data_IF_755015534134
#
_entry.id   IF_755015534134
#
_cell.length_a   1.000
_cell.length_b   1.000
_cell.length_c   1.000
_cell.angle_alpha   90.00
_cell.angle_beta   90.00
_cell.angle_gamma   90.00
#
_symmetry.space_group_name_H-M   'P 1'
#
loop_
_entity.id
_entity.type
_entity.pdbx_description
1 polymer ?
#
# COMPACT_ATOMS: atom_id res chain seq x y z
N UNK A 1 9.53 32.55 14.84
CA UNK A 1 9.59 31.81 13.48
C UNK A 1 7.94 30.59 13.35
N UNK A 2 7.71 31.34 12.23
CA UNK A 2 6.56 30.79 11.82
C UNK A 2 6.59 29.06 11.81
N UNK A 3 6.04 28.10 12.41
CA UNK A 3 6.53 26.75 12.24
C UNK A 3 6.49 26.23 10.48
N UNK A 4 6.68 25.84 10.01
CA UNK A 4 6.69 25.56 8.66
C UNK A 4 5.41 24.24 8.54
N UNK A 5 4.43 24.67 8.35
CA UNK A 5 3.21 23.67 8.59
C UNK A 5 2.82 22.91 7.42
N UNK A 6 4.25 22.66 6.31
CA UNK A 6 3.78 21.80 5.36
C UNK A 6 5.14 20.78 5.74
N UNK A 7 5.76 20.64 7.02
CA UNK A 7 6.62 19.59 7.09
C UNK A 7 5.77 18.63 8.42
N UNK A 8 6.10 17.41 8.33
CA UNK A 8 5.52 16.33 9.25
C UNK A 8 6.88 16.33 10.13
N UNK A 9 6.60 15.62 11.56
CA UNK A 9 7.59 15.01 12.08
C UNK A 9 8.03 14.09 11.84
N UNK A 10 6.95 13.10 11.39
CA UNK A 10 6.83 11.57 11.26
C UNK A 10 6.05 11.39 9.51
N UNK A 11 6.59 11.02 8.23
CA UNK A 11 5.66 10.44 7.47
C UNK A 11 5.87 8.87 7.46
N UNK A 12 4.69 8.22 7.56
CA UNK A 12 4.96 6.86 7.23
C UNK A 12 3.99 6.46 6.16
N UNK A 13 4.67 5.58 4.96
CA UNK A 13 3.89 4.71 3.95
C UNK A 13 3.71 3.76 4.10
N UNK A 14 2.05 3.34 4.32
CA UNK A 14 1.23 2.10 4.76
C UNK A 14 0.81 2.18 5.49
N UNK A 15 -0.84 2.11 5.67
CA UNK A 15 -1.90 1.84 6.44
C UNK A 15 -1.93 0.35 7.04
N UNK A 16 -1.13 -0.60 7.32
CA UNK A 16 -1.05 -1.95 7.88
C UNK A 16 -0.94 -1.66 9.25
N UNK A 17 -1.13 -2.58 9.84
CA UNK A 17 -0.87 -2.85 11.54
C UNK A 17 0.69 -2.02 12.07
N UNK A 18 1.81 -2.29 11.13
CA UNK A 18 2.99 -1.48 11.34
C UNK A 18 2.71 -0.29 11.05
N UNK A 19 2.12 0.20 10.08
CA UNK A 19 2.37 1.64 9.95
C UNK A 19 1.38 2.75 10.75
N UNK A 20 -0.10 2.05 11.03
CA UNK A 20 -1.55 2.26 12.20
C UNK A 20 -0.39 2.16 13.26
N UNK A 21 0.52 1.46 13.67
CA UNK A 21 0.90 1.27 15.22
C UNK A 21 1.87 2.29 15.45
N UNK A 22 2.55 2.85 14.13
CA UNK A 22 3.92 3.28 14.20
C UNK A 22 3.47 4.80 14.52
N UNK A 23 1.90 5.09 13.41
CA UNK A 23 0.44 6.34 14.20
C UNK A 23 0.66 6.51 14.97
N UNK A 24 -0.24 5.12 15.51
CA UNK A 24 -0.42 5.70 17.61
C UNK A 24 0.66 6.43 18.66
N UNK A 25 1.36 5.44 18.29
CA UNK A 25 2.84 5.70 19.38
C UNK A 25 3.79 6.92 18.85
N UNK A 26 3.89 7.46 17.26
CA UNK A 26 3.95 8.73 16.91
C UNK A 26 3.36 10.34 17.22
N UNK A 27 2.03 10.21 16.95
CA UNK A 27 0.45 10.75 17.72
C UNK A 27 0.90 11.50 19.30
N UNK A 28 1.01 10.18 20.20
CA UNK A 28 1.10 10.02 21.05
C UNK A 28 2.34 10.95 21.89
N UNK A 29 3.08 10.60 21.16
CA UNK A 29 4.51 11.82 20.92
C UNK A 29 4.31 12.96 20.63
N UNK A 30 3.15 13.26 20.54
CA UNK A 30 2.98 14.89 20.32
C UNK A 30 3.72 15.14 18.81
N UNK A 31 4.35 14.04 17.72
CA UNK A 31 5.03 14.34 16.88
C UNK A 31 3.80 14.62 15.53
N UNK A 32 4.16 15.69 15.15
CA UNK A 32 2.74 15.75 13.45
C UNK A 32 2.94 14.70 12.54
N UNK A 33 1.84 14.19 12.73
CA UNK A 33 2.48 13.00 11.73
C UNK A 33 1.21 12.28 10.65
N UNK A 34 1.92 11.80 9.46
CA UNK A 34 0.64 11.70 8.50
C UNK A 34 0.98 10.30 7.97
N UNK A 35 0.14 9.10 7.70
CA UNK A 35 0.05 8.12 7.37
C UNK A 35 -0.86 8.12 5.91
N UNK A 36 0.01 7.46 5.27
CA UNK A 36 0.05 7.58 3.36
C UNK A 36 -0.42 5.98 3.14
N UNK A 37 -1.74 5.75 2.85
CA UNK A 37 -2.22 4.29 2.62
C UNK A 37 -3.03 4.42 1.23
N UNK A 38 -2.27 3.53 -0.04
CA UNK A 38 -2.79 3.12 -0.61
C UNK A 38 -3.80 3.08 -1.09
N UNK A 39 -4.69 2.11 -0.64
CA UNK A 39 -6.16 1.98 0.00
C UNK A 39 -6.03 1.02 1.36
N UNK A 40 -7.52 1.83 2.33
CA UNK A 40 -7.85 1.52 3.54
C UNK A 40 -8.34 0.01 3.32
N UNK A 41 -8.43 -0.81 2.21
CA UNK A 41 -8.79 -2.63 2.03
C UNK A 41 -7.47 -3.25 1.38
N UNK A 42 -6.42 -1.93 0.99
CA UNK A 42 -5.02 -2.99 0.58
C UNK A 42 -4.30 -4.00 2.10
N UNK A 43 -3.63 -4.62 1.71
CA UNK A 43 -2.42 -4.88 2.22
C UNK A 43 -3.15 -6.56 3.19
N UNK A 44 -2.12 -7.65 4.05
CA UNK A 44 -2.55 -8.71 3.97
C UNK A 44 -3.71 -8.93 5.17
N UNK A 45 -4.01 -7.99 6.23
CA UNK A 45 -4.33 -8.58 6.86
C UNK A 45 -6.07 -7.88 6.87
N UNK A 46 -6.14 -7.22 5.57
CA UNK A 46 -7.63 -6.73 5.00
C UNK A 46 -8.13 -7.83 4.16
N UNK A 47 -7.51 -9.06 3.80
CA UNK A 47 -8.22 -9.78 3.80
C UNK A 47 -8.50 -11.18 4.40
N UNK A 48 -7.64 -10.92 5.28
CA UNK A 48 -7.92 -12.22 6.41
C UNK A 48 -9.66 -11.50 6.98
N UNK A 49 -10.41 -13.36 6.45
CA UNK A 49 -11.99 -13.15 6.97
C UNK A 49 -12.09 -13.48 8.53
N UNK A 50 -11.20 -13.67 9.30
CA UNK A 50 -11.26 -14.28 10.07
C UNK A 50 -9.72 -14.26 11.28
N UNK A 51 -10.18 -13.60 12.46
CA UNK A 51 -8.09 -13.41 13.28
C UNK A 51 -8.89 -13.70 14.48
N UNK A 52 -7.75 -14.55 14.98
CA UNK A 52 -7.95 -14.97 16.53
C UNK A 52 -6.66 -15.13 17.36
N UNK A 53 -5.62 -14.76 16.70
CA UNK A 53 -4.23 -14.93 17.43
C UNK A 53 -3.76 -13.53 17.95
N UNK A 54 -4.71 -12.55 17.87
CA UNK A 54 -3.98 -11.39 17.71
C UNK A 54 -4.32 -11.32 19.53
N UNK A 55 -3.24 -10.73 20.09
CA UNK A 55 -3.68 -10.98 21.68
C UNK A 55 -4.69 -9.67 22.33
N UNK A 56 -5.61 -10.31 23.10
CA UNK A 56 -6.15 -8.91 23.52
C UNK A 56 -7.95 -8.72 22.54
N UNK A 57 -8.06 -9.97 21.96
CA UNK A 57 -9.36 -9.89 21.12
C UNK A 57 -9.87 -10.63 22.31
N UNK A 58 -11.34 -10.52 22.39
CA UNK A 58 -12.51 -10.92 23.14
C UNK A 58 -13.45 -11.75 22.37
N UNK A 59 -13.03 -11.69 21.14
CA UNK A 59 -13.88 -12.59 20.02
C UNK A 59 -13.19 -12.25 18.66
N UNK A 60 -13.17 -13.34 17.86
CA UNK A 60 -12.62 -13.43 16.70
C UNK A 60 -13.65 -11.70 15.85
N UNK A 61 -12.37 -11.47 14.79
CA UNK A 61 -13.03 -10.40 14.02
C UNK A 61 -12.21 -10.42 12.54
N UNK A 62 -13.33 -9.97 11.74
CA UNK A 62 -12.46 -10.16 10.61
C UNK A 62 -10.87 -9.23 10.45
N UNK A 63 -9.68 -9.02 9.83
CA UNK A 63 -8.67 -8.64 9.47
C UNK A 63 -9.45 -6.65 8.88
N UNK A 64 -10.43 -6.69 8.59
CA UNK A 64 -10.51 -5.69 7.93
C UNK A 64 -11.72 -4.34 9.47
N UNK A 65 -12.09 -5.26 10.46
CA UNK A 65 -12.64 -4.80 11.59
C UNK A 65 -11.29 -4.22 12.30
N UNK A 66 -10.46 -5.42 12.38
CA UNK A 66 -9.15 -4.92 13.20
C UNK A 66 -8.22 -3.90 13.04
N UNK A 67 -8.10 -3.85 11.55
CA UNK A 67 -7.38 -2.63 11.00
C UNK A 67 -7.99 -1.08 11.30
N UNK A 68 -9.44 -1.32 11.08
CA UNK A 68 -10.39 -0.10 11.27
C UNK A 68 -10.43 0.23 12.96
N UNK A 69 -10.11 -0.81 13.77
CA UNK A 69 -9.83 -0.17 15.32
C UNK A 69 -8.41 0.32 15.56
N UNK A 70 -7.38 -0.23 14.56
CA UNK A 70 -5.96 0.30 14.83
C UNK A 70 -6.10 1.67 14.26
N UNK A 71 -6.58 1.72 13.14
CA UNK A 71 -6.71 3.36 12.37
C UNK A 71 -7.43 3.96 13.28
N UNK A 72 -8.75 3.93 13.38
CA UNK A 72 -9.07 4.94 14.83
C UNK A 72 -8.22 4.63 16.01
N UNK A 73 -7.68 4.20 16.60
CA UNK A 73 -6.43 4.71 17.66
C UNK A 73 -5.36 5.64 16.79
N UNK A 74 -4.71 5.30 15.49
CA UNK A 74 -4.02 6.32 15.61
C UNK A 74 -4.79 7.55 15.20
N UNK A 75 -5.57 7.63 14.26
CA UNK A 75 -6.06 9.11 14.69
C UNK A 75 -6.90 9.60 15.71
N UNK A 76 -7.17 9.23 16.34
CA UNK A 76 -8.10 9.46 17.81
C UNK A 76 -6.51 10.49 18.32
N UNK A 77 -5.27 9.82 18.46
CA UNK A 77 -4.38 10.45 18.83
C UNK A 77 -3.94 11.57 18.08
N UNK A 78 -4.47 12.02 17.06
CA UNK A 78 -3.80 12.87 16.17
C UNK A 78 -2.90 12.65 14.85
N UNK A 79 -3.08 11.38 14.91
CA UNK A 79 -2.01 11.41 12.96
C UNK A 79 -3.53 11.44 12.24
N UNK A 80 -2.65 11.76 11.32
CA UNK A 80 -3.30 12.40 9.55
C UNK A 80 -3.56 10.81 8.78
N UNK A 81 -4.51 10.56 8.50
CA UNK A 81 -5.03 9.57 7.15
C UNK A 81 -4.97 9.98 6.26
N UNK A 82 -3.96 9.54 5.58
CA UNK A 82 -4.90 10.15 3.86
C UNK A 82 -4.62 8.60 2.99
N UNK A 83 -5.87 8.41 2.23
CA UNK A 83 -5.75 7.57 1.18
C UNK A 83 -4.73 7.79 0.01
N UNK A 84 -4.02 7.32 -0.16
CA UNK A 84 -2.84 8.20 -1.54
C UNK A 84 -1.46 6.83 -1.88
N UNK A 85 -1.72 6.60 -3.07
CA UNK A 85 -0.37 5.81 -3.64
C UNK A 85 0.84 6.62 -3.73
N UNK A 86 1.66 6.52 -2.67
CA UNK A 86 3.01 6.83 -3.54
C UNK A 86 3.81 6.08 -4.15
N UNK A 87 4.71 6.95 -5.08
CA UNK A 87 5.16 6.44 -6.69
C UNK A 87 6.46 6.98 -6.77
N UNK A 88 7.49 7.40 -5.39
CA UNK A 88 8.57 8.09 -5.45
C UNK A 88 8.80 8.51 -4.10
N UNK A 89 9.91 8.49 -3.97
CA UNK A 89 10.97 9.12 -2.33
C UNK A 89 11.87 9.90 -2.81
N UNK A 90 12.42 10.96 -2.15
CA UNK A 90 13.73 11.13 -2.31
C UNK A 90 14.12 11.81 -0.88
N UNK A 91 15.50 10.97 -0.76
CA UNK A 91 15.65 10.91 0.52
C UNK A 91 17.80 11.43 0.99
N UNK A 92 18.06 12.20 -0.29
CA UNK A 92 19.18 13.04 -0.12
C UNK A 92 19.30 13.88 0.74
N UNK A 93 18.46 14.47 1.33
CA UNK A 93 17.80 15.68 2.05
C UNK A 93 17.78 15.09 3.24
N UNK A 94 17.96 16.47 4.75
CA UNK A 94 17.88 16.23 5.90
C UNK A 94 16.10 15.58 6.35
N UNK A 95 15.13 16.60 5.23
CA UNK A 95 14.17 16.55 5.25
C UNK A 95 13.67 15.45 4.06
N UNK A 96 12.94 14.42 4.24
CA UNK A 96 12.27 13.07 3.18
C UNK A 96 11.46 13.45 2.85
N UNK A 97 11.40 13.34 1.46
CA UNK A 97 10.00 13.86 0.56
C UNK A 97 9.33 12.32 0.03
N UNK A 98 8.27 12.50 0.06
CA UNK A 98 7.45 11.55 -0.09
C UNK A 98 6.27 11.94 -1.50
N UNK A 99 6.79 11.32 -2.85
CA UNK A 99 5.93 11.82 -3.72
C UNK A 99 4.86 11.03 -3.53
N UNK A 100 3.69 11.38 -4.29
CA UNK A 100 2.21 11.01 -4.45
C UNK A 100 2.20 11.76 -6.06
N UNK A 101 0.63 10.89 -6.31
CA UNK A 101 0.23 12.28 -7.84
C UNK A 101 -0.63 13.26 -7.61
N UNK A 102 -0.93 13.63 -6.69
CA UNK A 102 -1.77 14.81 -6.06
C UNK A 102 -0.60 15.67 -4.90
N UNK A 103 0.30 15.37 -4.49
CA UNK A 103 1.03 16.62 -3.26
C UNK A 103 2.01 15.41 -2.99
N UNK A 104 2.72 16.54 -3.01
CA UNK A 104 4.33 16.16 -2.38
C UNK A 104 4.36 16.37 -0.58
N UNK A 105 4.72 15.15 0.14
CA UNK A 105 4.90 15.15 1.69
C UNK A 105 6.15 14.93 1.93
N UNK A 106 6.49 15.94 2.97
CA UNK A 106 7.37 16.23 3.60
C UNK A 106 7.41 15.90 5.20
N UNK A 107 8.93 15.01 5.49
CA UNK A 107 8.95 14.73 7.07
C UNK A 107 10.20 14.88 7.56
N UNK A 108 10.42 15.01 8.51
CA UNK A 108 11.64 14.93 8.99
C UNK A 108 12.27 13.53 9.25
N UNK A 109 11.57 12.70 9.75
CA UNK A 109 11.91 11.34 9.34
C UNK A 109 10.76 10.35 8.69
N UNK A 110 11.35 9.08 8.38
CA UNK A 110 10.11 8.08 7.35
C UNK A 110 10.01 6.73 7.59
N UNK A 111 8.56 6.55 7.96
CA UNK A 111 8.80 4.83 8.47
C UNK A 111 8.25 4.04 6.73
N UNK A 112 8.69 3.08 6.46
CA UNK A 112 8.53 2.95 5.47
C UNK A 112 7.63 1.44 5.90
N UNK A 113 6.55 1.04 5.97
CA UNK A 113 5.42 -0.30 5.91
C UNK A 113 4.75 -0.44 4.73
N UNK A 114 4.92 -0.56 4.37
CA UNK A 114 4.02 -1.21 2.85
C UNK A 114 3.82 -2.87 2.54
N UNK A 115 4.50 -3.40 3.65
CA UNK A 115 4.08 -4.49 3.89
C UNK A 115 4.66 -6.13 2.27
N UNK A 116 4.14 -7.03 2.23
CA UNK A 116 4.84 -7.88 1.01
C UNK A 116 3.78 -8.43 0.54
N UNK A 117 2.50 -7.74 0.15
CA UNK A 117 1.82 -7.71 -0.60
C UNK A 117 2.11 -7.54 -2.27
N UNK A 118 3.04 -7.40 -2.63
CA UNK A 118 3.84 -7.54 -3.86
C UNK A 118 4.13 -8.31 -4.73
N UNK A 119 4.40 -8.31 -6.50
CA UNK A 119 3.95 -9.31 -6.74
C UNK A 119 5.38 -9.36 -7.95
N UNK A 120 6.25 -10.58 -8.04
CA UNK A 120 7.00 -10.40 -9.67
C UNK A 120 6.49 -10.53 -10.46
N UNK A 121 6.43 -9.80 -12.31
CA UNK A 121 6.11 -9.97 -12.83
C UNK A 121 5.98 -11.43 -13.47
N UNK A 122 5.00 -12.15 -13.63
CA UNK A 122 4.62 -13.06 -14.14
C UNK A 122 3.80 -13.62 -14.99
N UNK A 123 2.98 -12.65 -16.01
CA UNK A 123 2.48 -12.75 -16.80
C UNK A 123 3.18 -12.69 -18.01
N UNK A 124 3.56 -13.33 -19.17
CA UNK A 124 4.07 -13.33 -20.52
C UNK A 124 3.86 -11.67 -21.04
N UNK A 125 5.36 -11.24 -21.20
CA UNK A 125 4.79 -9.48 -21.85
C UNK A 125 4.47 -8.50 -20.56
N UNK A 126 4.47 -8.95 -19.33
CA UNK A 126 4.11 -8.24 -18.38
C UNK A 126 5.51 -7.05 -18.15
N UNK A 127 6.66 -7.81 -17.77
CA UNK A 127 8.08 -6.63 -17.97
C UNK A 127 8.36 -6.52 -19.40
N UNK A 128 7.79 -6.86 -20.23
CA UNK A 128 8.06 -6.57 -21.31
C UNK A 128 7.49 -5.18 -22.06
N UNK A 129 6.39 -5.05 -21.22
CA UNK A 129 5.55 -3.84 -22.31
C UNK A 129 5.04 -3.03 -20.77
N UNK A 130 5.84 -3.06 -19.20
CA UNK A 130 5.70 -2.32 -18.26
C UNK A 130 6.17 -1.06 -18.17
N UNK A 131 5.90 -0.29 -18.74
CA UNK A 131 5.60 2.03 -19.19
C UNK A 131 4.90 1.85 -19.89
N UNK A 132 4.53 0.72 -20.97
CA UNK A 132 4.49 0.54 -22.48
C UNK A 132 3.32 0.40 -22.78
N UNK A 133 2.24 0.49 -21.61
CA UNK A 133 0.72 -0.28 -21.79
C UNK A 133 0.59 -1.00 -20.70
N UNK A 134 1.87 -1.29 -20.05
CA UNK A 134 0.95 -2.28 -18.37
C UNK A 134 1.66 -1.00 -17.67
N UNK A 135 0.68 -1.11 -16.62
CA UNK A 135 1.16 0.01 -15.77
C UNK A 135 0.47 -1.35 -13.95
N UNK A 136 0.72 -0.97 -12.91
CA UNK A 136 0.25 -0.95 -11.35
C UNK A 136 -0.03 0.46 -10.89
N UNK A 137 -0.84 1.66 -11.40
CA UNK A 137 -0.97 2.37 -10.75
C UNK A 137 -2.25 3.37 -12.37
N UNK A 138 -3.91 3.12 -12.10
CA UNK A 138 -3.96 3.86 -12.66
C UNK A 138 -4.37 5.43 -12.41
N UNK A 139 -4.32 5.47 -11.52
CA UNK A 139 -4.51 7.21 -10.86
C UNK A 139 -2.89 7.94 -11.80
N UNK A 140 -1.67 7.29 -11.78
CA UNK A 140 -0.77 7.50 -12.47
C UNK A 140 -1.04 7.90 -14.28
N UNK A 141 -1.63 6.90 -14.72
CA UNK A 141 -1.64 6.50 -16.08
C UNK A 141 -2.80 7.01 -16.93
N UNK A 142 -4.26 6.63 -16.15
CA UNK A 142 -5.34 6.91 -16.54
C UNK A 142 -5.44 7.69 -17.91
N UNK A 143 -4.75 8.94 -17.74
CA UNK A 143 -4.71 9.88 -18.18
C UNK A 143 -4.47 9.59 -20.00
N UNK A 144 -3.42 8.65 -20.05
CA UNK A 144 -2.67 8.58 -21.56
C UNK A 144 -4.03 7.16 -22.29
N UNK A 145 -5.00 7.08 -21.83
CA UNK A 145 -5.95 6.24 -22.09
C UNK A 145 -6.99 6.63 -22.88
N UNK A 146 -7.33 8.02 -22.76
CA UNK A 146 -8.70 8.47 -22.63
C UNK A 146 -9.44 7.98 -24.31
N UNK A 147 -10.49 7.74 -24.17
CA UNK A 147 -11.07 6.67 -25.20
C UNK A 147 -10.55 5.55 -25.83
N UNK A 148 -9.94 4.82 -24.79
CA UNK A 148 -9.00 3.72 -25.20
C UNK A 148 -9.82 2.44 -24.65
N UNK A 149 -9.55 1.44 -25.17
CA UNK A 149 -9.81 0.03 -24.42
C UNK A 149 -9.07 -0.21 -23.64
N UNK A 150 -9.27 -0.38 -22.62
CA UNK A 150 -7.88 -0.92 -21.40
C UNK A 150 -8.73 -2.62 -20.23
N UNK A 151 -7.75 -3.25 -19.71
CA UNK A 151 -8.08 -3.81 -18.80
C UNK A 151 -8.13 -3.29 -17.14
N UNK A 152 -8.15 -4.23 -16.26
CA UNK A 152 -7.75 -4.43 -15.23
C UNK A 152 -7.80 -6.15 -14.83
N UNK A 153 -6.96 -6.35 -14.30
CA UNK A 153 -6.83 -7.30 -13.68
C UNK A 153 -6.65 -7.91 -12.13
N UNK A 154 -7.67 -8.66 -11.87
CA UNK A 154 -8.01 -8.66 -10.53
C UNK A 154 -9.31 -8.98 -9.67
N UNK A 155 -9.56 -9.21 -8.53
CA UNK A 155 -10.50 -9.63 -7.87
C UNK A 155 -10.80 -8.78 -6.24
N UNK A 156 -10.09 -8.40 -6.24
CA UNK A 156 -9.89 -7.53 -4.89
C UNK A 156 -10.97 -6.01 -5.05
N UNK A 157 -11.33 -5.47 -3.84
CA UNK A 157 -11.90 -4.28 -3.79
C UNK A 157 -10.80 -3.12 -4.50
N UNK A 158 -9.58 -3.04 -4.80
CA UNK A 158 -8.91 -2.12 -4.89
C UNK A 158 -9.24 -2.30 -6.41
N UNK A 159 -8.96 -3.41 -7.07
CA UNK A 159 -8.81 -3.54 -8.27
C UNK A 159 -10.26 -3.24 -9.15
N UNK A 160 -11.80 -3.14 -8.50
CA UNK A 160 -12.50 -2.70 -8.37
C UNK A 160 -12.77 -1.18 -8.27
N UNK A 161 -11.98 -0.48 -7.46
CA UNK A 161 -11.95 0.66 -7.38
C UNK A 161 -11.27 1.22 -8.02
N UNK A 162 -10.28 0.72 -8.47
CA UNK A 162 -9.39 0.98 -9.88
C UNK A 162 -10.04 1.20 -11.05
N UNK A 163 -11.07 -0.12 -11.43
CA UNK A 163 -11.73 0.06 -12.65
C UNK A 163 -12.61 1.05 -12.39
N UNK A 164 -13.28 1.25 -12.16
CA UNK A 164 -13.99 2.56 -11.64
C UNK A 164 -13.39 3.53 -11.70
N UNK A 165 -12.09 4.00 -11.59
CA UNK A 165 -11.73 5.50 -11.65
C UNK A 165 -11.38 5.47 -13.24
N UNK A 166 -10.70 4.32 -13.89
CA UNK A 166 -10.43 3.87 -15.18
C UNK A 166 -11.73 4.26 -16.20
N UNK A 167 -12.28 3.73 -15.44
CA UNK A 167 -13.52 4.38 -16.61
C UNK A 167 -14.67 5.36 -16.89
N UNK A 168 -13.42 6.39 -15.68
CA UNK A 168 -14.10 8.02 -16.30
C UNK A 168 -13.24 8.24 -17.51
N UNK A 169 -12.10 7.75 -17.98
CA UNK A 169 -11.17 8.42 -19.03
C UNK A 169 -11.33 7.21 -19.77
N UNK A 170 -11.78 6.16 -19.94
CA UNK A 170 -11.63 4.99 -21.17
C UNK A 170 -12.86 5.14 -22.04
N UNK A 171 -12.81 4.17 -22.75
CA UNK A 171 -13.93 3.67 -23.51
C UNK A 171 -14.28 2.61 -22.91
N UNK A 172 -13.43 1.75 -22.67
CA UNK A 172 -14.39 0.53 -22.08
C UNK A 172 -12.95 0.09 -21.42
N UNK A 173 -13.69 -0.24 -20.09
CA UNK A 173 -12.80 -0.88 -19.21
C UNK A 173 -13.14 -2.25 -19.09
N UNK A 174 -12.06 -3.76 -19.51
CA UNK A 174 -12.54 -5.01 -19.04
C UNK A 174 -12.05 -5.48 -17.65
N UNK A 175 -12.89 -5.86 -16.79
CA UNK A 175 -12.61 -5.80 -15.36
C UNK A 175 -11.96 -7.70 -15.56
N UNK A 176 -11.00 -8.12 -15.31
CA UNK A 176 -11.04 -9.67 -15.56
C UNK A 176 -10.49 -10.38 -14.22
N UNK A 177 -10.93 -11.33 -13.90
CA UNK A 177 -10.75 -12.64 -12.65
C UNK A 177 -10.63 -13.49 -13.23
N UNK A 178 -9.65 -14.18 -12.52
CA UNK A 178 -9.47 -15.73 -12.43
C UNK A 178 -10.34 -16.39 -11.69
N UNK A 179 -10.97 -15.75 -10.69
CA UNK A 179 -12.23 -16.25 -9.72
C UNK A 179 -13.74 -16.21 -10.41
N UNK A 180 -14.51 -16.80 -10.32
CA UNK A 180 -15.59 -16.84 -10.38
C UNK A 180 -16.70 -15.70 -10.00
N UNK A 181 -16.07 -15.51 -8.28
CA UNK A 181 -16.41 -14.18 -7.78
C UNK A 181 -15.31 -12.91 -7.67
N UNK A 182 -15.49 -11.69 -7.31
CA UNK A 182 -15.24 -10.77 -6.74
C UNK A 182 -14.61 -10.59 -5.41
N UNK A 183 -13.99 -10.24 -4.67
CA UNK A 183 -14.07 -9.56 -2.73
C UNK A 183 -14.85 -8.45 -2.76
N UNK A 184 -15.79 -8.06 -3.15
CA UNK A 184 -16.65 -7.03 -2.93
C UNK A 184 -17.47 -7.13 -3.16
N UNK A 185 -18.96 -6.30 -2.08
CA UNK A 185 -20.46 -7.09 -2.99
C UNK A 185 -20.87 -6.18 -3.74
N UNK A 186 -21.57 -7.08 -4.36
CA UNK A 186 -22.51 -6.94 -5.82
C UNK A 186 -22.86 -6.05 -6.12
N UNK A 187 -23.11 -4.75 -4.92
CA UNK A 187 -23.84 -3.68 -5.12
C UNK A 187 -22.70 -2.49 -5.60
N UNK A 188 -21.58 -3.06 -5.54
CA UNK A 188 -20.60 -2.07 -5.46
C UNK A 188 -20.62 -0.91 -6.54
N UNK A 189 -20.74 0.48 -5.83
CA UNK A 189 -20.80 1.34 -6.91
C UNK A 189 -19.97 1.25 -8.24
N UNK A 190 -18.70 1.31 -8.15
CA UNK A 190 -17.64 1.17 -9.17
C UNK A 190 -18.11 0.11 -10.27
N UNK A 191 -18.47 -0.89 -9.83
CA UNK A 191 -19.11 -1.83 -10.76
C UNK A 191 -20.40 -1.00 -11.74
N UNK A 192 -21.22 -0.31 -11.46
CA UNK A 192 -22.50 -0.14 -11.91
C UNK A 192 -22.38 0.69 -13.34
N UNK A 193 -20.97 1.51 -13.75
CA UNK A 193 -20.95 2.05 -15.13
C UNK A 193 -20.70 1.12 -16.42
N UNK A 194 -21.91 2.01 -16.98
CA UNK A 194 -21.51 1.53 -18.22
C UNK A 194 -21.17 0.68 -19.13
N UNK A 195 -19.96 1.23 -18.75
CA UNK A 195 -18.56 0.80 -19.97
C UNK A 195 -17.85 -0.48 -19.04
N UNK A 196 -17.89 -0.76 -17.93
CA UNK A 196 -17.48 -1.82 -17.70
C UNK A 196 -17.88 -3.15 -17.75
N UNK A 197 -17.19 -4.18 -18.25
CA UNK A 197 -17.32 -4.98 -18.83
C UNK A 197 -16.37 -6.40 -17.47
N UNK A 198 -17.02 -6.96 -17.05
CA UNK A 198 -16.71 -8.10 -16.01
C UNK A 198 -16.15 -9.46 -16.79
N UNK A 199 -15.47 -9.78 -16.41
CA UNK A 199 -14.87 -11.19 -17.34
C UNK A 199 -14.52 -11.99 -16.04
N UNK A 200 -15.55 -13.10 -15.55
CA UNK A 200 -14.60 -13.82 -14.13
C UNK A 200 -14.60 -14.99 -14.92
N UNK A 201 -13.51 -15.79 -14.31
CA UNK A 201 -12.55 -17.27 -14.69
C UNK A 201 -12.24 -17.15 -15.90
N UNK A 202 -11.91 -15.97 -16.36
CA UNK A 202 -10.50 -15.86 -16.93
C UNK A 202 -9.60 -15.58 -16.65
N UNK A 203 -8.29 -16.11 -17.40
CA UNK A 203 -6.93 -15.78 -16.90
C UNK A 203 -6.28 -15.66 -17.74
N UNK A 204 -5.30 -14.36 -17.87
CA UNK A 204 -4.39 -13.97 -18.77
C UNK A 204 -3.39 -15.20 -19.22
N UNK A 205 -3.37 -15.37 -20.62
CA UNK A 205 -2.18 -16.14 -21.08
C UNK A 205 -1.23 -15.73 -21.45
N UNK A 206 -1.23 -13.90 -22.50
CA UNK A 206 -0.54 -12.73 -22.56
C UNK A 206 -1.21 -11.76 -22.71
N UNK A 207 0.86 -10.81 -22.76
CA UNK A 207 0.19 -9.44 -23.35
C UNK A 207 1.16 -9.31 -24.57
N UNK A 208 0.54 -9.09 -25.36
CA UNK A 208 1.42 -8.81 -26.87
C UNK A 208 1.36 -7.23 -27.93
N UNK A 209 2.29 -6.62 -28.04
CA UNK A 209 2.56 -5.64 -29.20
C UNK A 209 3.40 -5.88 -29.80
N UNK A 210 4.01 -5.05 -30.49
CA UNK A 210 5.05 -4.29 -31.04
C UNK A 210 5.95 -3.45 -29.90
N UNK A 211 5.69 -2.08 -30.16
CA UNK A 211 6.11 -0.74 -29.54
C UNK A 211 5.51 -1.02 -28.24
N UNK A 212 4.13 -1.07 -27.93
CA UNK A 212 3.33 -0.61 -26.51
C UNK A 212 2.46 -2.04 -26.57
N UNK A 213 1.26 -2.19 -25.55
CA UNK A 213 0.21 -3.21 -26.02
C UNK A 213 -0.48 -3.02 -27.16
N UNK A 214 -1.34 -3.95 -27.48
CA UNK A 214 -2.07 -3.66 -28.66
C UNK A 214 -3.09 -4.92 -28.37
N UNK A 215 -2.97 -5.87 -28.04
CA UNK A 215 -3.71 -6.96 -27.16
C UNK A 215 -3.04 -8.06 -26.11
N UNK A 216 -4.40 -8.78 -25.29
CA UNK A 216 -4.11 -9.64 -24.52
C UNK A 216 -5.02 -11.01 -25.17
N UNK A 217 -3.79 -11.66 -24.90
CA UNK A 217 -4.95 -13.43 -24.59
C UNK A 217 -5.18 -13.74 -23.96
N UNK A 218 -6.24 -14.09 -23.56
CA UNK A 218 -6.84 -14.96 -22.03
C UNK A 218 -8.01 -16.35 -22.51
N UNK A 219 -7.35 -17.23 -21.59
CA UNK A 219 -8.16 -18.53 -21.54
C UNK A 219 -9.49 -18.64 -20.20
N UNK A 220 -10.88 -18.83 -21.56
CA UNK A 220 -11.52 -18.80 -20.21
C UNK A 220 -12.24 -20.20 -19.76
N UNK A 221 -13.29 -19.81 -18.94
CA UNK A 221 -13.61 -20.98 -17.86
C UNK A 221 -13.75 -22.47 -18.85
N UNK A 222 -13.75 -22.46 -19.65
CA UNK A 222 -14.06 -23.51 -20.62
C UNK A 222 -12.79 -24.45 -21.73
N UNK A 223 -11.77 -23.38 -21.27
CA UNK A 223 -10.27 -23.59 -21.73
C UNK A 223 -9.94 -22.93 -23.09
N UNK A 224 -10.67 -22.62 -23.71
CA UNK A 224 -10.64 -21.66 -25.06
C UNK A 224 -10.49 -20.68 -24.65
N UNK A 225 -8.98 -20.66 -26.27
CA UNK A 225 -8.65 -19.44 -25.82
C UNK A 225 -9.74 -17.81 -26.34
N UNK A 226 -9.12 -16.69 -25.63
CA UNK A 226 -9.54 -15.20 -26.76
C UNK A 226 -9.00 -14.34 -26.61
N UNK A 227 -8.86 -13.58 -27.65
CA UNK A 227 -7.86 -12.29 -27.97
C UNK A 227 -8.78 -11.15 -27.72
N UNK A 228 -8.24 -10.25 -27.07
CA UNK A 228 -8.93 -8.57 -26.74
C UNK A 228 -8.04 -7.39 -26.78
N UNK A 229 -8.70 -6.92 -28.19
CA UNK A 229 -7.57 -5.88 -28.87
C UNK A 229 -7.73 -4.66 -27.97
N UNK A 230 -7.04 -3.88 -27.28
CA UNK A 230 -6.97 -3.05 -25.73
C UNK A 230 -5.59 -2.77 -25.69
N UNK A 231 -5.85 -1.34 -25.03
CA UNK A 231 -4.46 -0.04 -25.22
C UNK A 231 -3.63 -0.52 -23.69
N UNK A 232 -4.19 -0.91 -22.99
CA UNK A 232 -3.82 -0.78 -21.45
C UNK A 232 -3.57 -2.03 -20.75
N UNK A 233 -3.17 -2.69 -19.92
CA UNK A 233 -3.55 -3.52 -18.92
C UNK A 233 -3.27 -2.80 -17.73
N UNK A 234 -3.89 -2.82 -16.81
CA UNK A 234 -3.79 -2.30 -15.56
C UNK A 234 -3.83 -3.40 -14.26
N UNK A 235 -2.17 -4.00 -13.53
CA UNK A 235 -2.70 -5.68 -12.60
C UNK A 235 -2.83 -5.24 -11.37
N UNK A 236 -3.55 -5.53 -11.02
CA UNK A 236 -3.87 -5.23 -9.26
C UNK A 236 -4.20 -7.03 -8.86
N UNK A 237 -3.11 -7.87 -8.85
CA UNK A 237 -2.35 -9.02 -8.42
C UNK A 237 -1.94 -9.30 -7.65
N UNK A 238 -2.29 -10.04 -6.37
CA UNK A 238 -1.16 -9.69 -4.87
C UNK A 238 -0.23 -10.72 -5.21
N UNK A 239 1.00 -10.98 -4.44
CA UNK A 239 1.65 -11.85 -4.50
C UNK A 239 1.93 -11.94 -3.02
N UNK A 240 3.78 -12.60 -2.63
CA UNK A 240 4.13 -12.59 -0.94
C UNK A 240 5.52 -11.70 -1.29
N UNK A 241 5.80 -11.02 -2.02
CA UNK A 241 6.83 -10.08 -2.02
C UNK A 241 6.93 -8.36 -1.80
N UNK A 242 7.96 -8.16 -0.94
CA UNK A 242 8.10 -6.69 -0.71
C UNK A 242 7.76 -5.76 -1.75
N UNK A 243 6.83 -4.86 -1.40
CA UNK A 243 6.52 -3.52 -1.89
C UNK A 243 7.29 -2.52 -1.65
N UNK A 244 8.36 -2.47 -2.97
CA UNK A 244 9.97 -1.65 -2.30
C UNK A 244 9.60 -0.71 -4.24
N UNK A 245 8.73 -0.97 -4.99
CA UNK A 245 9.37 -0.54 -6.51
C UNK A 245 9.41 0.71 -6.29
N UNK A 246 8.81 1.99 -5.26
CA UNK A 246 8.52 3.12 -5.39
C UNK A 246 10.34 3.56 -4.52
N UNK A 247 11.28 2.87 -4.51
CA UNK A 247 12.43 3.03 -3.73
C UNK A 247 13.37 3.55 -4.82
N UNK A 248 13.19 2.92 -6.25
CA UNK A 248 13.98 3.79 -7.34
C UNK A 248 15.43 3.55 -7.32
N UNK A 249 15.31 2.64 -6.41
CA UNK A 249 16.94 2.07 -5.72
C UNK A 249 17.89 3.56 -4.97
N UNK A 250 17.34 4.50 -4.84
CA UNK A 250 17.29 5.20 -3.46
C UNK A 250 18.14 4.69 -2.28
N UNK A 251 17.08 3.23 -1.53
CA UNK A 251 17.40 2.80 -0.38
C UNK A 251 17.74 1.19 -1.32
N UNK A 252 18.39 0.86 -0.43
CA UNK A 252 19.01 -0.27 -0.53
C UNK A 252 18.10 -1.71 -0.11
N UNK A 253 18.29 -2.53 -1.10
CA UNK A 253 16.91 -3.78 -0.45
C UNK A 253 17.81 -4.68 -0.68
N UNK A 254 17.94 -5.75 0.24
CA UNK A 254 18.30 -7.43 -0.34
C UNK A 254 17.76 -7.80 -1.46
N UNK A 255 18.50 -9.24 -1.91
CA UNK A 255 18.43 -9.81 -3.11
C UNK A 255 16.92 -10.32 -3.26
N UNK A 256 16.20 -10.12 -2.07
CA UNK A 256 14.19 -10.38 -1.77
C UNK A 256 13.65 -9.54 -1.87
N UNK A 257 14.53 -8.27 -2.23
CA UNK A 257 13.42 -6.94 -2.31
C UNK A 257 12.95 -6.72 -1.40
N UNK A 258 13.67 -6.84 0.11
CA UNK A 258 13.91 -6.54 1.22
C UNK A 258 14.17 -5.50 1.77
N UNK A 259 13.81 -4.54 2.64
CA UNK A 259 14.24 -3.84 3.50
C UNK A 259 15.05 -4.19 4.49
N UNK A 260 16.50 -4.25 4.17
CA UNK A 260 17.56 -4.16 5.50
C UNK A 260 17.11 -3.18 6.65
N UNK A 261 17.02 -3.73 7.85
CA UNK A 261 17.15 -2.70 9.08
C UNK A 261 18.17 -3.33 10.44
N UNK A 262 18.10 -2.64 11.37
CA UNK A 262 18.76 -3.29 12.39
C UNK A 262 17.64 -3.26 13.75
N UNK A 263 17.69 -3.84 15.09
CA UNK A 263 16.89 -4.28 15.75
C UNK A 263 16.11 -3.00 16.11
N UNK A 264 16.30 -1.90 16.26
CA UNK A 264 15.79 -0.57 16.41
C UNK A 264 15.09 -0.27 15.13
N UNK A 265 14.86 -0.97 13.75
CA UNK A 265 14.19 -0.43 12.63
C UNK A 265 14.75 0.52 11.71
N UNK A 266 15.74 0.44 12.40
CA UNK A 266 16.97 2.08 11.36
C UNK A 266 17.40 1.23 10.14
N UNK A 267 17.13 1.81 8.94
CA UNK A 267 17.61 1.70 7.60
C UNK A 267 19.09 2.21 7.42
N UNK A 268 19.74 1.96 6.27
CA UNK A 268 20.95 2.81 5.89
C UNK A 268 21.00 4.19 5.98
N UNK A 269 20.11 4.65 5.60
CA UNK A 269 19.73 6.13 5.64
C UNK A 269 19.02 6.66 6.90
N UNK A 270 20.28 7.22 7.81
CA UNK A 270 19.52 8.40 9.10
C UNK A 270 18.23 8.88 8.64
N UNK A 271 17.42 8.42 10.03
CA UNK A 271 16.27 8.94 9.66
C UNK A 271 14.81 8.07 8.95
N UNK A 272 15.44 7.50 8.29
CA UNK A 272 14.68 6.15 7.76
C UNK A 272 14.46 5.24 7.98
N UNK A 273 12.97 4.84 8.72
CA UNK A 273 12.89 3.38 9.64
C UNK A 273 12.11 2.47 8.37
N UNK A 274 12.18 1.16 9.03
CA UNK A 274 11.09 0.51 7.97
C UNK A 274 10.44 -0.67 8.94
N UNK A 275 9.45 -0.92 8.97
CA UNK A 275 8.44 -2.11 9.53
C UNK A 275 7.50 -2.93 9.00
N UNK A 276 7.40 -4.09 9.40
CA UNK A 276 6.63 -4.98 9.17
C UNK A 276 7.05 -5.89 8.23
N UNK A 277 6.27 -6.55 7.22
CA UNK A 277 6.43 -7.53 6.90
C UNK A 277 7.64 -6.66 5.26
N UNK A 278 7.38 -5.78 5.04
CA UNK A 278 8.57 -4.82 4.05
C UNK A 278 9.85 -5.29 4.28
N UNK A 279 10.21 -5.71 5.62
CA UNK A 279 11.19 -6.56 6.12
C UNK A 279 12.00 -7.39 5.96
N UNK A 280 11.08 -8.52 5.48
CA UNK A 280 10.99 -9.74 5.64
C UNK A 280 11.31 -11.01 6.45
N UNK A 281 11.13 -10.23 7.54
CA UNK A 281 11.48 -11.49 8.67
C UNK A 281 10.23 -12.59 8.72
N UNK A 282 11.09 -13.95 8.56
CA UNK A 282 10.76 -15.02 8.87
C UNK A 282 8.85 -15.16 9.46
N UNK A 283 8.47 -14.39 10.44
CA UNK A 283 7.72 -14.60 11.10
C UNK A 283 6.72 -13.35 10.95
N UNK A 284 5.93 -13.64 9.81
CA UNK A 284 4.89 -12.73 9.31
C UNK A 284 3.17 -12.83 10.00
N UNK A 285 2.96 -11.79 11.07
CA UNK A 285 1.76 -12.01 12.01
C UNK A 285 1.47 -10.57 12.33
N UNK A 286 0.53 -10.49 12.83
CA UNK A 286 0.00 -8.71 13.10
C UNK A 286 0.46 -8.47 14.07
N UNK A 287 0.85 -9.30 15.05
CA UNK A 287 1.30 -8.81 16.61
C UNK A 287 3.21 -8.33 16.50
N UNK A 288 3.51 -9.04 15.49
CA UNK A 288 5.19 -8.68 14.56
C UNK A 288 5.28 -7.57 14.22
N UNK A 289 4.41 -7.26 13.65
CA UNK A 289 4.49 -6.24 12.62
C UNK A 289 4.10 -4.94 13.32
N UNK A 290 2.86 -4.80 14.05
CA UNK A 290 2.65 -3.84 15.53
C UNK A 290 3.79 -4.20 16.07
N UNK A 291 4.80 -4.57 16.60
CA UNK A 291 5.72 -4.58 17.62
C UNK A 291 6.92 -3.64 16.66
N UNK A 292 7.04 -3.81 15.79
CA UNK A 292 8.00 -3.14 15.01
C UNK A 292 7.54 -2.07 14.53
N UNK A 293 6.47 -1.73 14.33
CA UNK A 293 5.69 -0.47 13.86
C UNK A 293 5.27 0.65 15.21
N UNK A 294 6.04 -0.26 16.56
CA UNK A 294 6.35 0.60 17.62
C UNK A 294 7.46 1.01 18.03
N UNK A 295 8.67 -0.19 17.90
CA UNK A 295 9.77 0.30 17.55
C UNK A 295 10.55 1.20 17.01
N UNK A 296 9.82 1.55 15.58
CA UNK A 296 10.14 2.34 14.23
C UNK A 296 9.95 3.83 14.67
N UNK A 297 8.11 3.54 14.97
CA UNK A 297 8.33 5.31 15.96
C UNK A 297 8.59 5.56 17.05
N UNK A 298 9.13 4.90 18.17
CA UNK A 298 10.24 5.52 19.13
C UNK A 298 11.46 5.28 18.60
N UNK A 299 12.02 4.50 17.93
CA UNK A 299 13.08 5.31 17.51
C UNK A 299 13.32 6.68 16.27
N UNK A 300 12.18 6.99 15.65
CA UNK A 300 11.94 8.23 14.76
C UNK A 300 12.27 9.40 15.94
N UNK A 301 11.18 9.27 16.70
CA UNK A 301 10.89 9.74 18.12
C UNK A 301 12.98 10.39 18.64
N UNK A 302 13.50 9.13 19.19
CA UNK A 302 14.48 9.43 19.68
C UNK A 302 15.55 10.41 18.91
N UNK A 303 15.31 9.79 17.19
CA UNK A 303 16.16 10.41 16.26
C UNK A 303 15.87 12.01 16.15
N UNK A 304 14.38 12.42 16.39
CA UNK A 304 14.05 13.64 16.53
C UNK A 304 14.51 14.60 17.21
N UNK A 305 14.41 14.06 18.84
CA UNK A 305 14.52 14.59 19.83
C UNK A 305 16.75 14.90 20.09
N UNK A 306 17.08 14.04 19.73
CA UNK A 306 18.77 13.74 19.45
C UNK A 306 18.84 13.19 21.35
N UNK A 307 17.55 12.34 21.26
CA UNK A 307 17.90 11.78 23.09
C UNK A 307 19.06 10.58 22.98
N UNK A 308 19.71 10.82 24.24
CA UNK A 308 20.65 9.55 24.64
C UNK A 308 20.02 8.03 25.17
N UNK A 309 18.79 8.28 25.45
CA UNK A 309 17.77 7.37 25.92
C UNK A 309 16.44 6.76 24.70
N UNK A 310 15.78 6.19 25.70
CA UNK A 310 14.31 6.07 24.70
C UNK A 310 13.33 6.50 25.78
N UNK A 311 12.39 7.41 25.55
CA UNK A 311 11.01 7.35 26.15
C UNK A 311 10.40 6.72 26.65
N UNK A 312 10.29 6.20 27.76
CA UNK A 312 9.15 4.41 28.16
C UNK A 312 7.93 5.44 28.31
N UNK A 313 7.03 5.03 27.05
CA UNK A 313 5.44 5.66 27.08
C UNK A 313 4.77 4.41 28.47
N UNK A 314 4.77 4.94 29.53
CA UNK A 314 3.73 3.91 30.23
C UNK A 314 2.84 5.28 30.74
N UNK A 315 1.95 4.54 31.49
CA UNK A 315 0.51 5.77 31.32
C UNK A 315 0.58 6.07 33.16
N UNK A 316 0.86 7.41 33.02
CA UNK A 316 1.02 8.19 34.17
C UNK A 316 0.09 8.11 34.82
N UNK A 317 -0.49 8.08 36.22
CA UNK A 317 -1.42 7.98 36.95
C UNK A 317 -2.21 9.43 36.60
N UNK A 318 -3.58 9.40 36.21
CA UNK A 318 -4.07 11.09 36.08
C UNK A 318 -4.63 10.77 37.84
N UNK A 319 -3.46 11.83 38.00
CA UNK A 319 -4.28 12.22 39.64
C UNK A 319 -5.15 13.15 39.05
N UNK A 320 -6.55 13.01 39.41
CA UNK A 320 -7.55 14.02 39.96
C UNK A 320 -7.11 15.16 40.46
N UNK A 321 -7.56 15.93 39.78
CA UNK A 321 -7.29 17.55 39.81
C UNK A 321 -8.68 17.77 41.03
N UNK A 322 -8.08 18.45 42.39
CA UNK A 322 -8.50 18.65 43.24
C UNK A 322 -9.05 19.76 43.04
#
# INVERSE_FOLDING_TARGET
MKENTDIYDVVIIGGGPAGLTAGLYSARSKLRTIILDKSSTAGALAYSSKIENYPGLNKPLSGKELLDIMRRQATGFGAEYKETQVIGINLKEDVKEVITMENNYRGKTLIIATGSMGRKPGLRGEAEFLGRGVSYCAICDAAFFRGKKLCVIGNSEEAVKETGFLARFAETVYLISPTLKLKVDEDHPDLKLLNIKIMLGYHIIGIEGKDVVERIKLAGPDEKELELDLSGVFIYLHGNVPITDFLGGVLETGEDGCIQVNCMMETSIPGVFAAGDVTCTEIRQVVVASSQGCIAALSAEKYLYKRKKYRIDWAKEHKPAD
#
